data_IF_949064119159
#
_entry.id   IF_949064119159
#
_cell.length_a   1.000
_cell.length_b   1.000
_cell.length_c   1.000
_cell.angle_alpha   90.00
_cell.angle_beta   90.00
_cell.angle_gamma   90.00
#
_symmetry.space_group_name_H-M   'P 1'
#
loop_
_entity.id
_entity.type
_entity.pdbx_description
1 polymer ?
#
# COMPACT_ATOMS: atom_id res chain seq x y z
N UNK A 1 6.67 -25.74 -17.26
CA UNK A 1 6.43 -25.74 -16.15
C UNK A 1 7.92 -26.80 -15.55
N UNK A 2 9.02 -26.00 -15.01
CA UNK A 2 10.20 -26.77 -15.14
C UNK A 2 10.20 -27.58 -14.57
N UNK A 3 11.18 -28.59 -14.47
CA UNK A 3 11.77 -29.76 -14.01
C UNK A 3 11.92 -29.38 -12.13
N UNK A 4 12.09 -28.09 -12.06
CA UNK A 4 12.55 -27.56 -10.53
C UNK A 4 11.14 -27.73 -9.91
N UNK A 5 10.07 -26.95 -10.50
CA UNK A 5 8.62 -27.39 -10.14
C UNK A 5 7.91 -28.59 -9.86
N UNK A 6 8.26 -29.40 -10.16
CA UNK A 6 7.96 -31.12 -10.28
C UNK A 6 8.33 -31.63 -9.13
N UNK A 7 9.92 -31.16 -8.55
CA UNK A 7 10.48 -31.71 -7.26
C UNK A 7 9.72 -30.84 -6.04
N UNK A 8 9.60 -30.03 -6.30
CA UNK A 8 8.42 -29.25 -5.32
C UNK A 8 7.21 -29.93 -5.07
N UNK A 9 6.58 -30.52 -6.15
CA UNK A 9 5.33 -31.15 -5.28
C UNK A 9 5.11 -32.35 -4.80
N UNK A 10 6.51 -32.95 -4.69
CA UNK A 10 6.44 -33.96 -3.45
C UNK A 10 6.47 -33.84 -2.18
N UNK A 11 6.46 -34.58 -1.14
CA UNK A 11 6.34 -34.63 0.14
C UNK A 11 7.22 -33.78 0.74
N UNK A 12 8.93 -34.34 0.24
CA UNK A 12 9.96 -33.05 0.80
C UNK A 12 10.09 -31.95 0.00
N UNK A 13 9.51 -31.77 -1.06
CA UNK A 13 9.37 -30.50 -1.51
C UNK A 13 8.34 -29.68 -0.78
N UNK A 14 7.50 -29.99 -0.35
CA UNK A 14 6.22 -29.12 0.17
C UNK A 14 7.19 -29.11 1.58
N UNK A 15 7.46 -29.87 2.32
CA UNK A 15 8.60 -29.51 3.52
C UNK A 15 9.91 -28.37 3.05
N UNK A 16 10.13 -28.44 1.78
CA UNK A 16 11.62 -27.41 1.45
C UNK A 16 10.54 -26.08 1.30
N UNK A 17 9.53 -25.90 0.75
CA UNK A 17 8.59 -25.04 0.82
C UNK A 17 8.37 -23.80 1.84
N UNK A 18 8.31 -24.77 3.06
CA UNK A 18 7.84 -24.10 4.25
C UNK A 18 9.32 -23.82 4.57
N UNK A 19 9.97 -25.00 4.65
CA UNK A 19 11.19 -24.41 4.93
C UNK A 19 12.00 -23.17 4.57
N UNK A 20 11.56 -22.77 3.80
CA UNK A 20 11.96 -21.68 2.86
C UNK A 20 11.37 -20.56 3.41
N UNK A 21 10.46 -20.70 3.51
CA UNK A 21 9.46 -19.74 4.28
C UNK A 21 9.81 -19.21 5.56
N UNK A 22 10.55 -20.35 6.65
CA UNK A 22 11.00 -20.19 7.29
C UNK A 22 12.33 -19.47 7.56
N UNK A 23 13.07 -19.88 6.60
CA UNK A 23 14.62 -19.50 6.56
C UNK A 23 14.83 -17.80 5.94
N UNK A 24 13.76 -17.27 4.94
CA UNK A 24 13.60 -16.08 5.41
C UNK A 24 13.92 -15.20 6.21
N UNK A 25 13.66 -15.51 7.44
CA UNK A 25 13.85 -14.85 8.46
C UNK A 25 15.54 -14.98 9.00
N UNK A 26 16.19 -15.60 8.62
CA UNK A 26 17.60 -16.20 8.83
C UNK A 26 18.67 -15.35 8.36
N UNK A 27 19.88 -14.49 9.83
CA UNK A 27 20.83 -14.11 8.75
C UNK A 27 21.71 -14.85 8.84
N UNK A 28 22.81 -14.49 7.82
CA UNK A 28 23.93 -15.53 7.79
C UNK A 28 24.61 -15.66 8.56
N UNK A 29 25.61 -16.51 9.45
CA UNK A 29 26.14 -16.80 10.29
C UNK A 29 26.00 -17.45 11.69
N UNK A 30 24.53 -17.31 11.40
CA UNK A 30 23.38 -17.78 12.74
C UNK A 30 23.53 -19.65 12.59
N UNK A 31 23.12 -19.92 14.05
CA UNK A 31 23.10 -21.02 14.07
C UNK A 31 21.68 -21.82 13.77
N UNK A 32 21.29 -22.85 12.81
CA UNK A 32 20.09 -23.03 12.87
C UNK A 32 19.52 -24.01 13.73
N UNK A 33 18.28 -24.19 13.89
CA UNK A 33 17.39 -24.90 14.95
C UNK A 33 17.52 -26.30 14.65
N UNK A 34 17.88 -27.43 15.36
CA UNK A 34 17.85 -28.27 15.52
C UNK A 34 16.69 -29.44 14.41
N UNK A 35 17.24 -30.59 13.05
CA UNK A 35 16.38 -30.95 12.43
C UNK A 35 15.03 -31.35 13.34
N UNK A 36 15.20 -31.83 14.68
CA UNK A 36 13.86 -32.11 15.52
C UNK A 36 13.27 -31.33 15.35
N UNK A 37 13.71 -30.00 15.29
CA UNK A 37 12.54 -28.97 16.25
C UNK A 37 12.49 -28.20 14.92
N UNK A 38 12.82 -27.79 13.79
CA UNK A 38 12.29 -28.25 12.05
C UNK A 38 11.38 -29.02 12.19
N UNK A 39 11.24 -30.66 12.36
CA UNK A 39 10.17 -31.82 12.26
C UNK A 39 9.21 -31.35 13.00
N UNK A 40 9.31 -31.25 14.17
CA UNK A 40 8.28 -30.78 15.14
C UNK A 40 6.98 -29.34 14.53
N UNK A 41 8.16 -28.37 14.38
CA UNK A 41 7.42 -27.10 13.51
C UNK A 41 6.48 -27.33 12.37
N UNK A 42 6.99 -28.42 11.32
CA UNK A 42 6.60 -28.46 10.01
C UNK A 42 5.46 -29.78 10.09
N UNK A 43 5.53 -30.24 11.65
CA UNK A 43 4.91 -31.84 10.98
C UNK A 43 5.37 -32.59 10.41
N UNK A 44 6.54 -32.96 10.15
CA UNK A 44 7.09 -34.09 9.56
C UNK A 44 8.35 -34.62 10.05
N UNK A 45 8.62 -35.72 9.26
CA UNK A 45 9.72 -36.62 9.79
C UNK A 45 11.15 -35.78 9.61
N UNK A 46 12.22 -36.36 10.68
CA UNK A 46 13.20 -35.64 10.61
C UNK A 46 14.32 -36.00 9.04
N UNK A 47 13.80 -37.28 8.22
CA UNK A 47 14.40 -37.10 7.03
C UNK A 47 14.08 -36.77 6.12
N UNK A 48 12.51 -35.96 6.27
CA UNK A 48 11.86 -34.94 5.12
C UNK A 48 12.61 -33.78 5.45
N UNK A 49 13.19 -33.35 6.56
CA UNK A 49 13.58 -32.00 6.96
C UNK A 49 15.16 -32.06 6.49
N UNK A 50 16.05 -33.01 6.10
CA UNK A 50 17.09 -33.20 5.92
C UNK A 50 17.32 -33.08 4.43
N UNK A 51 16.23 -34.10 3.80
CA UNK A 51 15.53 -34.06 2.52
C UNK A 51 15.54 -33.01 1.95
N UNK A 52 14.86 -31.87 2.47
CA UNK A 52 14.10 -30.50 2.62
C UNK A 52 15.20 -29.23 2.61
N UNK A 53 16.17 -29.34 3.43
CA UNK A 53 17.36 -28.62 3.71
C UNK A 53 18.77 -28.90 2.34
N UNK A 54 18.76 -30.27 2.31
CA UNK A 54 19.23 -30.53 1.24
C UNK A 54 18.96 -29.79 -0.47
N UNK A 55 17.88 -30.51 -0.75
CA UNK A 55 16.55 -29.62 -1.94
C UNK A 55 17.40 -28.21 -2.14
N UNK A 56 16.71 -27.30 -0.25
CA UNK A 56 17.22 -26.05 -0.99
C UNK A 56 18.93 -25.54 -0.98
N UNK A 57 19.59 -26.23 -0.48
CA UNK A 57 21.35 -26.40 -1.20
C UNK A 57 21.06 -26.53 -2.15
N UNK A 58 20.86 -27.71 -2.77
CA UNK A 58 21.29 -27.68 -4.18
C UNK A 58 20.55 -27.09 -5.07
N UNK A 59 19.40 -26.53 -4.95
CA UNK A 59 18.60 -24.75 -5.49
C UNK A 59 19.85 -23.54 -5.34
N UNK A 60 21.04 -23.81 -4.60
CA UNK A 60 21.54 -22.59 -3.93
C UNK A 60 21.13 -21.57 -3.47
N UNK A 61 20.00 -22.06 -2.84
CA UNK A 61 19.14 -21.15 -1.95
C UNK A 61 19.89 -20.76 -0.55
N UNK A 62 20.34 -21.89 -0.20
CA UNK A 62 21.38 -21.74 1.30
C UNK A 62 22.63 -22.57 1.18
N UNK A 63 23.51 -21.73 1.91
CA UNK A 63 24.49 -23.22 2.46
C UNK A 63 24.59 -22.90 3.80
N UNK A 64 25.22 -24.54 3.84
CA UNK A 64 25.26 -24.74 5.66
C UNK A 64 26.54 -25.12 5.88
N UNK A 65 26.86 -25.30 7.08
CA UNK A 65 28.28 -26.01 7.81
C UNK A 65 27.96 -26.81 8.85
N UNK A 66 28.29 -27.74 8.87
CA UNK A 66 28.10 -28.56 10.16
C UNK A 66 29.38 -28.09 11.45
N UNK A 67 28.86 -27.64 12.23
CA UNK A 67 30.32 -27.19 13.24
C UNK A 67 30.32 -28.33 14.31
N UNK A 68 30.41 -29.76 14.38
CA UNK A 68 30.21 -31.12 15.22
C UNK A 68 29.23 -30.93 16.34
N UNK A 69 29.41 -30.32 17.89
CA UNK A 69 28.87 -30.47 18.67
C UNK A 69 28.19 -28.72 18.54
N UNK A 70 28.63 -28.03 18.39
CA UNK A 70 27.94 -26.99 18.20
C UNK A 70 27.10 -26.60 16.94
N UNK A 71 26.20 -27.74 16.49
CA UNK A 71 25.21 -27.87 15.41
C UNK A 71 25.92 -27.04 13.87
N UNK A 72 24.25 -26.86 13.53
CA UNK A 72 24.46 -26.50 11.61
C UNK A 72 24.23 -24.96 12.01
N UNK A 73 25.23 -24.49 11.05
CA UNK A 73 25.63 -23.28 10.70
C UNK A 73 24.89 -22.44 9.42
N UNK A 74 24.03 -21.36 9.21
CA UNK A 74 23.97 -20.88 7.89
C UNK A 74 24.88 -20.06 7.13
N UNK A 75 25.91 -20.49 6.54
CA UNK A 75 26.51 -19.60 6.19
C UNK A 75 26.17 -18.33 5.19
N UNK A 76 25.36 -19.02 3.71
CA UNK A 76 24.76 -18.18 2.96
C UNK A 76 23.34 -18.51 2.95
N UNK A 77 22.41 -17.41 2.76
CA UNK A 77 21.28 -17.54 2.27
C UNK A 77 20.46 -16.69 1.04
N UNK A 78 20.11 -16.61 -0.19
CA UNK A 78 19.77 -16.26 -1.18
C UNK A 78 18.00 -15.99 -0.88
N UNK A 79 17.98 -14.75 -0.34
CA UNK A 79 16.24 -14.35 -0.13
C UNK A 79 15.22 -14.53 -0.99
N UNK A 80 15.84 -14.62 -2.90
CA UNK A 80 15.36 -13.69 -3.62
C UNK A 80 14.73 -15.62 -3.89
N UNK A 81 16.26 -16.59 -4.09
CA UNK A 81 15.12 -17.74 -4.07
C UNK A 81 14.99 -18.55 -3.52
N UNK A 82 15.18 -18.12 -2.42
CA UNK A 82 14.22 -18.70 -0.72
C UNK A 82 12.48 -18.34 -1.31
N UNK A 83 12.35 -17.02 -1.30
CA UNK A 83 11.35 -16.59 -1.78
C UNK A 83 10.09 -17.35 -2.61
N UNK A 84 11.00 -17.65 -3.98
CA UNK A 84 10.34 -18.12 -4.86
C UNK A 84 10.17 -19.54 -4.20
N UNK A 85 11.11 -19.88 -4.23
CA UNK A 85 10.73 -21.67 -3.47
C UNK A 85 9.55 -21.46 -2.15
N UNK A 86 9.61 -20.57 -1.34
CA UNK A 86 8.27 -20.66 -0.63
C UNK A 86 6.86 -20.41 -1.38
N UNK A 87 6.81 -19.89 -2.60
CA UNK A 87 5.85 -19.86 -3.54
C UNK A 87 5.10 -18.90 -2.51
N UNK A 88 5.37 -17.90 -1.92
CA UNK A 88 4.41 -16.88 -1.19
C UNK A 88 3.87 -15.62 -2.51
N UNK A 89 4.66 -15.78 -3.20
CA UNK A 89 3.58 -15.16 -4.74
C UNK A 89 4.67 -13.90 -4.54
N UNK A 90 3.48 -12.98 -5.72
CA UNK A 90 4.09 -11.53 -5.37
C UNK A 90 3.07 -10.38 -4.38
N UNK A 91 3.12 -9.68 -3.89
CA UNK A 91 2.52 -8.93 -2.96
C UNK A 91 1.83 -8.05 -3.66
N UNK A 92 0.96 -7.79 -3.73
CA UNK A 92 -0.36 -6.58 -4.74
C UNK A 92 -0.36 -5.49 -4.06
N UNK A 93 -0.31 -4.57 -4.09
CA UNK A 93 -1.08 -3.52 -3.58
C UNK A 93 -1.94 -2.88 -4.50
N UNK A 94 -3.55 -2.14 -4.09
CA UNK A 94 -4.42 -1.39 -4.67
C UNK A 94 -4.05 0.03 -4.35
N UNK A 95 -3.96 0.51 -5.36
CA UNK A 95 -3.64 2.08 -4.92
C UNK A 95 -4.51 2.84 -5.58
N UNK A 96 -4.70 4.81 -5.81
CA UNK A 96 -5.83 5.39 -6.33
C UNK A 96 -4.77 5.55 -7.67
N UNK A 97 -5.77 5.82 -9.00
CA UNK A 97 -4.80 5.63 -10.06
C UNK A 97 -3.70 6.91 -9.76
N UNK A 98 -2.55 6.87 -11.00
CA UNK A 98 -1.37 8.01 -11.02
C UNK A 98 -1.68 9.10 -11.12
N UNK A 99 -2.83 10.19 -10.79
CA UNK A 99 -2.60 11.40 -11.55
C UNK A 99 -2.40 12.23 -11.33
N UNK A 100 -1.16 12.53 -10.10
CA UNK A 100 -0.54 13.15 -9.38
C UNK A 100 1.20 12.26 -9.49
N UNK A 101 1.88 13.69 -9.58
CA UNK A 101 3.46 13.09 -9.44
C UNK A 101 3.58 12.73 -7.55
N UNK A 102 2.66 13.07 -6.55
CA UNK A 102 2.53 12.46 -5.54
C UNK A 102 2.27 10.93 -5.29
N UNK A 103 1.09 10.87 -6.20
CA UNK A 103 0.96 8.98 -6.20
C UNK A 103 1.72 8.35 -6.81
N UNK A 104 2.56 9.15 -8.19
CA UNK A 104 3.57 8.47 -8.96
C UNK A 104 4.86 7.99 -8.18
N UNK A 105 5.63 8.99 -7.22
CA UNK A 105 5.92 8.83 -6.18
C UNK A 105 5.96 7.51 -4.79
N UNK A 106 4.97 7.84 -4.54
CA UNK A 106 4.68 6.79 -3.36
C UNK A 106 4.49 5.35 -3.90
N UNK A 107 3.62 5.03 -5.69
CA UNK A 107 3.94 3.73 -6.22
C UNK A 107 5.18 3.36 -6.26
N UNK A 108 6.38 4.19 -6.61
CA UNK A 108 7.69 4.12 -6.63
C UNK A 108 8.51 3.80 -5.31
N UNK A 109 7.93 4.53 -4.17
CA UNK A 109 8.57 4.45 -2.91
C UNK A 109 7.96 2.83 -2.33
N UNK A 110 6.66 2.35 -2.65
CA UNK A 110 6.52 1.35 -1.77
C UNK A 110 6.86 0.26 -2.70
N UNK A 111 7.38 0.06 -4.33
CA UNK A 111 8.05 -0.91 -4.70
C UNK A 111 9.35 -0.92 -4.79
N UNK A 112 9.94 0.00 -4.49
CA UNK A 112 11.61 -0.13 -4.12
C UNK A 112 11.44 -0.79 -2.51
N UNK A 113 10.65 0.00 -1.49
CA UNK A 113 10.50 -0.78 -0.13
C UNK A 113 11.28 -2.37 0.05
N UNK A 114 9.61 -2.84 -1.14
CA UNK A 114 9.55 -3.81 -1.14
C UNK A 114 10.45 -4.77 -1.62
N UNK A 115 10.83 -4.33 -2.99
CA UNK A 115 12.13 -4.38 -3.76
C UNK A 115 13.56 -4.95 -2.75
N UNK A 116 13.87 -3.46 -2.24
CA UNK A 116 14.81 -4.04 -1.08
C UNK A 116 14.60 -4.89 0.24
N UNK A 117 13.48 -5.28 0.51
CA UNK A 117 12.89 -6.50 1.01
C UNK A 117 13.41 -7.80 0.72
N UNK A 118 13.65 -7.86 -0.94
CA UNK A 118 13.53 -9.16 -1.06
C UNK A 118 12.67 -9.54 -1.85
N UNK A 119 11.19 -8.88 -1.76
CA UNK A 119 9.92 -9.32 -2.03
C UNK A 119 9.22 -9.06 -3.89
N UNK A 120 8.77 -9.74 -4.50
CA UNK A 120 8.08 -9.57 -5.60
C UNK A 120 7.52 -8.55 -5.33
N UNK A 121 6.87 -7.52 -5.45
CA UNK A 121 5.75 -6.47 -5.24
C UNK A 121 4.93 -6.11 -6.74
N UNK A 122 3.85 -5.59 -7.12
CA UNK A 122 3.28 -5.37 -7.57
C UNK A 122 2.42 -4.18 -7.26
N UNK A 123 1.89 -3.10 -8.05
CA UNK A 123 0.59 -2.30 -7.52
C UNK A 123 -0.24 -2.41 -8.85
N UNK A 124 -1.77 -2.01 -8.69
CA UNK A 124 -2.82 -2.42 -9.15
C UNK A 124 -3.46 -0.85 -8.80
N UNK A 125 -3.83 0.09 -10.11
CA UNK A 125 -4.42 1.03 -10.07
C UNK A 125 -6.07 0.59 -9.92
N UNK A 126 -6.84 1.37 -8.81
CA UNK A 126 -8.45 1.12 -8.85
C UNK A 126 -8.65 3.14 -8.31
N UNK A 127 -9.95 3.10 -8.95
CA UNK A 127 -10.68 4.26 -8.47
C UNK A 127 -11.35 4.41 -7.30
N UNK A 128 -11.80 4.95 -6.08
CA UNK A 128 -12.33 4.87 -5.30
C UNK A 128 -12.18 4.08 -3.96
N UNK A 129 -11.86 4.80 -2.54
CA UNK A 129 -11.77 3.79 -1.98
C UNK A 129 -12.60 2.47 -1.44
N UNK A 130 -13.53 2.56 -1.51
CA UNK A 130 -14.81 1.33 -1.37
C UNK A 130 -14.36 0.10 -2.46
N UNK A 131 -13.93 0.60 -3.66
CA UNK A 131 -13.64 -0.64 -4.67
C UNK A 131 -12.41 -1.34 -4.07
N UNK A 132 -11.76 -0.39 -3.77
CA UNK A 132 -9.95 -0.86 -3.23
C UNK A 132 -10.03 -1.75 -1.72
N UNK A 133 -11.32 -1.74 -0.93
CA UNK A 133 -11.49 -1.81 0.46
C UNK A 133 -12.09 -3.37 0.25
N UNK A 134 -12.93 -3.20 -0.77
CA UNK A 134 -13.81 -4.86 -1.19
C UNK A 134 -12.53 -5.50 -2.08
N UNK A 135 -11.67 -5.60 -2.87
CA UNK A 135 -10.67 -5.87 -3.35
C UNK A 135 -9.87 -6.88 -2.42
N UNK A 136 -9.38 -6.13 -1.32
CA UNK A 136 -8.66 -6.55 -0.25
C UNK A 136 -9.76 -7.54 0.74
N UNK A 137 -10.67 -7.49 0.95
CA UNK A 137 -11.34 -8.21 1.56
C UNK A 137 -11.55 -9.18 1.21
N UNK A 138 -12.05 -9.30 -0.04
CA UNK A 138 -12.14 -10.29 -1.11
C UNK A 138 -10.94 -11.26 -1.33
N UNK A 139 -9.86 -10.84 -0.46
CA UNK A 139 -8.64 -11.35 -0.70
C UNK A 139 -8.03 -10.85 -2.63
N UNK A 140 -8.33 -10.33 -3.19
CA UNK A 140 -7.81 -9.83 -4.94
C UNK A 140 -6.52 -9.21 -4.70
N UNK A 141 -6.33 -8.43 -3.36
CA UNK A 141 -5.36 -7.74 -3.15
C UNK A 141 -4.41 -8.01 -1.91
N UNK A 142 -3.28 -7.54 -1.28
CA UNK A 142 -2.77 -7.88 -0.07
C UNK A 142 -2.71 -6.84 0.44
N UNK A 143 -2.87 -5.60 0.20
CA UNK A 143 -2.52 -4.23 0.49
C UNK A 143 -3.29 -2.98 0.09
N UNK A 144 -3.85 -2.36 0.46
CA UNK A 144 -4.76 -1.07 -0.32
C UNK A 144 -3.96 0.31 0.49
N UNK A 145 -3.29 0.84 -0.50
CA UNK A 145 -3.28 2.54 -0.25
C UNK A 145 -4.47 3.34 0.14
N UNK A 146 -4.17 4.08 0.84
CA UNK A 146 -6.23 5.00 1.37
C UNK A 146 -5.23 6.20 2.24
N UNK A 147 -5.94 7.28 2.36
CA UNK A 147 -5.71 8.43 3.13
C UNK A 147 -5.16 7.38 4.52
N UNK A 148 -4.99 8.12 5.47
CA UNK A 148 -5.12 7.42 7.35
C UNK A 148 -6.26 7.78 7.90
N UNK A 149 -6.81 8.86 7.52
CA UNK A 149 -8.46 8.77 7.55
C UNK A 149 -9.14 7.91 7.02
N UNK A 150 -9.33 7.42 6.27
CA UNK A 150 -10.73 6.56 6.04
C UNK A 150 -9.56 5.13 6.01
N UNK A 151 -8.05 4.64 6.23
CA UNK A 151 -8.10 3.52 6.42
C UNK A 151 -8.20 3.62 8.29
N UNK A 152 -8.89 4.77 9.30
CA UNK A 152 -8.90 4.46 10.91
C UNK A 152 -10.40 4.02 10.67
N UNK A 153 -10.98 4.61 10.13
CA UNK A 153 -12.49 4.20 9.32
C UNK A 153 -12.50 2.64 8.95
N UNK A 154 -12.07 2.36 8.74
CA UNK A 154 -12.33 0.99 7.63
C UNK A 154 -11.48 -0.68 8.73
N UNK A 155 -10.29 0.23 9.68
CA UNK A 155 -10.18 -0.17 10.73
C UNK A 155 -11.23 -1.14 11.60
N UNK A 156 -11.75 0.22 12.24
CA UNK A 156 -13.26 0.27 12.98
C UNK A 156 -14.31 -0.77 12.50
N UNK A 157 -14.46 -0.36 11.61
CA UNK A 157 -15.61 -1.35 10.85
C UNK A 157 -15.29 -2.58 10.22
N UNK A 158 -14.17 -3.42 10.08
CA UNK A 158 -13.79 -4.12 8.83
C UNK A 158 -12.29 -4.69 10.00
N UNK A 159 -12.02 -6.24 9.95
CA UNK A 159 -11.00 -7.11 9.80
C UNK A 159 -10.09 -6.61 8.98
N UNK A 160 -9.31 -5.52 8.93
CA UNK A 160 -8.55 -4.84 8.49
C UNK A 160 -6.73 -4.66 9.53
N UNK A 161 -5.77 -4.78 9.29
CA UNK A 161 -5.06 -3.59 10.17
C UNK A 161 -3.72 -2.83 9.60
N UNK A 162 -3.48 -1.82 10.55
CA UNK A 162 -2.90 -0.93 9.68
C UNK A 162 -1.08 -1.57 9.90
N UNK A 163 -0.75 -1.71 8.65
CA UNK A 163 0.90 -2.06 8.49
C UNK A 163 1.74 -0.85 8.37
N UNK A 164 1.64 0.89 7.77
CA UNK A 164 2.13 1.49 7.82
C UNK A 164 1.28 2.67 7.85
N UNK A 165 1.64 3.88 8.49
CA UNK A 165 1.27 5.04 8.81
C UNK A 165 2.76 5.90 8.03
N UNK A 166 2.43 6.62 6.26
CA UNK A 166 3.88 7.40 6.12
C UNK A 166 4.05 8.50 6.42
N UNK A 167 2.65 8.98 7.15
CA UNK A 167 2.93 10.27 7.27
C UNK A 167 2.44 11.51 6.43
N UNK A 168 2.28 13.13 6.94
CA UNK A 168 1.62 13.85 6.22
C UNK A 168 2.06 14.06 5.33
N UNK A 169 1.06 14.67 4.17
CA UNK A 169 1.67 14.87 2.80
C UNK A 169 2.03 13.63 2.13
N UNK A 170 2.06 13.05 2.31
CA UNK A 170 2.38 11.72 1.23
C UNK A 170 1.16 10.91 0.32
N UNK A 171 -0.03 10.67 0.95
CA UNK A 171 -1.13 10.45 -0.22
C UNK A 171 -1.64 11.83 -0.75
N UNK A 172 -1.82 13.09 -0.43
CA UNK A 172 -1.52 14.12 -0.71
C UNK A 172 -1.71 15.35 0.21
N UNK A 173 -1.03 16.34 -0.92
CA UNK A 173 -0.41 17.27 -0.57
C UNK A 173 -0.77 18.61 0.18
N UNK A 174 -2.50 19.26 -0.02
CA UNK A 174 -3.59 19.73 0.65
C UNK A 174 -4.67 19.56 0.21
N UNK A 175 -6.07 19.64 0.89
CA UNK A 175 -7.19 19.96 0.14
C UNK A 175 -7.18 21.65 0.29
N UNK A 176 -8.01 22.02 -0.89
CA UNK A 176 -8.40 23.16 -0.63
C UNK A 176 -9.92 23.19 -1.40
N UNK A 177 -10.20 24.67 -1.12
CA UNK A 177 -11.91 25.13 -1.91
C UNK A 177 -11.66 25.11 -3.09
N UNK A 178 -11.74 24.81 -4.23
CA UNK A 178 -11.99 25.30 -4.93
C UNK A 178 -13.64 25.97 -5.14
N UNK A 179 -13.46 27.43 -5.94
CA UNK A 179 -14.72 28.24 -6.36
C UNK A 179 -14.85 28.94 -7.39
N UNK A 180 -15.78 28.88 -7.88
CA UNK A 180 -16.05 29.30 -9.34
C UNK A 180 -16.00 31.07 -9.10
N UNK A 181 -14.74 31.75 -9.71
CA UNK A 181 -14.70 33.20 -10.11
C UNK A 181 -16.08 34.20 -10.20
N UNK A 182 -16.19 34.66 -9.35
CA UNK A 182 -17.35 35.59 -9.25
C UNK A 182 -18.90 34.67 -8.22
N UNK A 183 -18.14 33.91 -8.07
CA UNK A 183 -19.46 33.15 -7.16
C UNK A 183 -19.53 33.59 -5.82
N UNK A 184 -20.48 34.01 -5.35
CA UNK A 184 -20.60 34.31 -3.70
C UNK A 184 -20.69 32.86 -2.96
N UNK A 185 -20.38 32.16 -2.03
CA UNK A 185 -20.53 31.78 -0.92
C UNK A 185 -21.80 31.27 -0.61
N UNK A 186 -22.26 32.37 0.13
CA UNK A 186 -23.43 33.36 0.60
C UNK A 186 -24.53 32.94 -0.22
N UNK A 187 -24.74 33.13 -1.24
CA UNK A 187 -26.08 33.09 -2.36
C UNK A 187 -26.56 31.76 -1.79
N UNK A 188 -27.82 31.90 -2.34
CA UNK A 188 -28.90 30.17 -2.03
C UNK A 188 -28.98 29.71 -2.72
N UNK A 189 -28.87 28.56 -2.95
CA UNK A 189 -28.72 27.18 -3.63
C UNK A 189 -27.54 27.43 -4.33
N UNK A 190 -26.92 27.15 -3.60
CA UNK A 190 -24.93 27.24 -3.88
C UNK A 190 -24.93 25.81 -4.58
N UNK A 191 -24.31 25.84 -5.88
CA UNK A 191 -24.30 24.34 -6.34
C UNK A 191 -22.82 23.50 -6.28
N UNK A 192 -22.60 21.96 -5.14
CA UNK A 192 -21.50 22.43 -4.71
C UNK A 192 -21.47 21.05 -5.26
N UNK A 193 -20.16 20.44 -5.83
CA UNK A 193 -19.69 19.64 -6.57
C UNK A 193 -19.15 18.44 -5.30
N UNK A 194 -19.61 17.05 -5.16
CA UNK A 194 -19.39 16.09 -4.46
C UNK A 194 -18.67 14.31 -5.20
N UNK A 195 -18.09 13.60 -4.19
CA UNK A 195 -17.53 12.53 -4.99
C UNK A 195 -17.79 11.43 -4.16
N UNK A 196 -18.78 10.86 -4.47
CA UNK A 196 -19.16 9.63 -3.05
C UNK A 196 -18.44 8.65 -3.23
N UNK A 197 -17.63 8.65 -4.05
CA UNK A 197 -16.57 7.66 -4.19
C UNK A 197 -15.66 7.63 -3.75
N UNK A 198 -14.86 8.70 -3.27
CA UNK A 198 -13.75 9.31 -2.16
C UNK A 198 -14.53 9.90 -0.97
N UNK A 199 -14.15 9.50 0.33
CA UNK A 199 -14.31 9.26 1.74
C UNK A 199 -14.14 10.56 2.45
N UNK A 200 -13.06 11.03 1.82
CA UNK A 200 -11.77 11.92 2.64
C UNK A 200 -12.81 13.64 1.89
N UNK A 201 -13.37 13.13 0.42
CA UNK A 201 -13.61 14.46 0.04
C UNK A 201 -14.84 14.56 0.36
N UNK A 202 -15.96 13.42 0.39
CA UNK A 202 -17.60 13.57 0.57
C UNK A 202 -17.25 14.22 2.13
N UNK A 203 -16.14 14.21 3.16
CA UNK A 203 -16.61 13.97 4.90
C UNK A 203 -15.97 15.56 4.44
N UNK A 204 -14.59 15.80 3.86
CA UNK A 204 -14.36 17.16 3.88
C UNK A 204 -15.38 18.40 3.39
N UNK A 205 -15.91 18.34 2.06
CA UNK A 205 -16.79 19.11 1.78
C UNK A 205 -18.01 18.65 2.76
N UNK A 206 -18.77 18.06 2.88
CA UNK A 206 -19.73 18.16 3.96
C UNK A 206 -19.23 18.69 5.05
N UNK A 207 -17.99 18.94 5.81
CA UNK A 207 -17.90 19.65 6.78
C UNK A 207 -18.06 21.37 6.60
N UNK A 208 -16.92 21.18 5.66
CA UNK A 208 -16.91 22.72 4.78
C UNK A 208 -18.67 23.57 4.94
N UNK A 209 -19.29 23.07 4.14
CA UNK A 209 -20.71 23.50 3.97
C UNK A 209 -21.87 22.95 5.35
N UNK A 210 -21.11 22.52 6.12
CA UNK A 210 -22.26 21.83 7.22
C UNK A 210 -22.80 22.93 7.74
N UNK A 211 -24.29 23.07 8.14
CA UNK A 211 -25.15 23.91 8.53
C UNK A 211 -25.89 24.91 7.41
N UNK A 212 -25.59 24.48 6.27
CA UNK A 212 -26.23 24.96 4.87
C UNK A 212 -27.18 23.71 4.32
N UNK A 213 -28.67 24.14 4.37
CA UNK A 213 -29.44 23.20 4.39
C UNK A 213 -29.78 23.44 2.78
N UNK A 214 -29.63 24.79 2.25
CA UNK A 214 -30.01 25.18 0.56
C UNK A 214 -29.30 24.54 -0.46
N UNK A 215 -27.99 24.05 0.10
CA UNK A 215 -26.49 23.92 -0.62
C UNK A 215 -27.53 22.52 -2.32
N UNK A 216 -27.21 22.95 -3.27
CA UNK A 216 -27.53 21.58 -4.09
C UNK A 216 -26.55 20.74 -4.72
N UNK A 217 -25.90 19.81 -4.18
CA UNK A 217 -25.36 18.71 -4.11
C UNK A 217 -25.34 17.70 -5.81
N UNK A 218 -24.04 18.24 -6.35
CA UNK A 218 -24.06 18.01 -7.74
C UNK A 218 -22.69 16.16 -7.53
N UNK A 219 -23.81 15.45 -8.15
CA UNK A 219 -22.26 14.45 -7.97
C UNK A 219 -21.31 14.48 -8.69
N UNK A 220 -20.45 14.32 -8.62
CA UNK A 220 -18.67 14.76 -9.71
C UNK A 220 -18.04 14.02 -9.51
N UNK A 221 -17.12 13.26 -10.43
CA UNK A 221 -15.38 13.22 -10.16
C UNK A 221 -14.73 13.82 -10.60
N UNK A 222 -13.86 13.99 -10.09
CA UNK A 222 -12.35 14.70 -10.34
C UNK A 222 -12.48 15.06 -11.86
N UNK A 223 -12.76 14.43 -13.02
CA UNK A 223 -12.52 13.93 -14.24
C UNK A 223 -13.49 14.95 -14.55
N UNK A 224 -14.44 15.41 -14.05
CA UNK A 224 -16.16 15.90 -14.49
C UNK A 224 -15.76 17.58 -13.89
N UNK A 225 -15.08 17.66 -12.96
CA UNK A 225 -14.59 18.64 -12.25
C UNK A 225 -14.66 20.27 -13.23
N UNK A 226 -13.40 19.97 -14.33
CA UNK A 226 -12.94 21.22 -15.13
C UNK A 226 -14.08 21.48 -15.94
N UNK A 227 -14.90 21.11 -16.74
CA UNK A 227 -16.08 20.94 -17.53
C UNK A 227 -17.12 21.60 -16.17
N UNK A 228 -17.62 21.16 -15.66
CA UNK A 228 -18.65 21.87 -14.58
C UNK A 228 -18.44 22.81 -14.11
N UNK A 229 -17.21 23.14 -14.23
CA UNK A 229 -17.12 24.67 -13.70
C UNK A 229 -16.86 25.50 -14.68
N UNK A 230 -16.32 25.41 -15.93
CA UNK A 230 -16.63 25.61 -16.89
C UNK A 230 -17.99 26.39 -18.00
N UNK A 231 -18.77 25.29 -17.12
CA UNK A 231 -20.07 25.91 -17.95
C UNK A 231 -21.27 26.26 -16.95
N UNK A 232 -20.51 26.55 -15.79
CA UNK A 232 -20.97 27.33 -14.35
C UNK A 232 -22.09 26.48 -14.11
N UNK A 233 -21.67 25.04 -14.02
CA UNK A 233 -22.88 24.35 -13.27
C UNK A 233 -22.74 23.87 -11.83
N UNK A 234 -21.61 23.88 -11.13
CA UNK A 234 -20.94 23.96 -10.06
C UNK A 234 -20.26 25.11 -10.03
N UNK A 235 -20.38 25.71 -8.27
CA UNK A 235 -20.15 27.24 -8.21
C UNK A 235 -18.59 26.74 -6.98
N UNK A 236 -19.01 25.42 -6.15
CA UNK A 236 -18.00 25.34 -5.41
C UNK A 236 -17.74 23.53 -4.83
N UNK A 237 -16.58 23.62 -4.72
CA UNK A 237 -15.83 22.07 -4.37
C UNK A 237 -14.39 21.89 -3.59
N UNK A 238 -14.26 21.07 -2.78
CA UNK A 238 -13.82 20.72 -1.72
C UNK A 238 -12.91 19.74 -2.69
N UNK A 239 -11.28 20.23 -3.06
CA UNK A 239 -10.38 18.51 -3.57
C UNK A 239 -8.97 19.03 -3.16
N UNK A 240 -8.30 18.00 -3.70
CA UNK A 240 -7.22 17.72 -3.72
C UNK A 240 -6.12 18.58 -4.80
N UNK A 241 -5.43 19.35 -3.87
CA UNK A 241 -4.60 20.48 -4.60
C UNK A 241 -3.28 20.40 -5.74
N UNK A 242 -2.85 19.06 -5.81
CA UNK A 242 -2.34 18.61 -6.44
C UNK A 242 -2.57 18.33 -7.98
N UNK A 243 -3.75 17.49 -7.62
CA UNK A 243 -4.40 17.34 -8.82
C UNK A 243 -5.10 18.66 -9.67
N UNK A 244 -5.42 19.90 -8.59
CA UNK A 244 -6.16 20.97 -9.45
C UNK A 244 -5.16 21.75 -10.51
N UNK A 245 -3.76 21.81 -9.76
CA UNK A 245 -2.59 22.63 -10.16
C UNK A 245 -2.78 22.53 -11.92
N UNK A 246 -2.95 21.39 -12.51
CA UNK A 246 -2.64 20.85 -13.72
C UNK A 246 -3.78 20.79 -14.66
N UNK A 247 -4.89 20.91 -14.11
CA UNK A 247 -6.55 20.92 -14.68
C UNK A 247 -7.50 21.68 -14.40
N UNK A 248 -7.39 22.45 -13.36
CA UNK A 248 -7.94 23.37 -13.19
C UNK A 248 -7.96 24.63 -14.10
N UNK A 249 -8.55 25.08 -14.93
CA UNK A 249 -8.37 26.15 -15.78
C UNK A 249 -8.59 27.93 -15.50
N UNK A 250 -8.15 28.92 -16.60
CA UNK A 250 -9.02 30.12 -15.85
C UNK A 250 -10.15 30.40 -15.66
N UNK A 251 -10.67 30.25 -14.25
CA UNK A 251 -12.14 30.33 -13.60
C UNK A 251 -12.33 30.04 -12.91
N UNK A 252 -11.26 29.30 -11.92
CA UNK A 252 -11.64 28.96 -10.41
C UNK A 252 -10.80 29.47 -9.55
N UNK A 253 -10.40 29.96 -8.48
CA UNK A 253 -10.33 30.57 -7.34
C UNK A 253 -9.78 29.40 -6.40
N UNK A 254 -8.61 29.31 -5.24
CA UNK A 254 -8.21 28.33 -4.70
C UNK A 254 -8.84 29.01 -3.33
N UNK A 255 -9.63 28.77 -2.62
CA UNK A 255 -9.31 29.30 -1.16
C UNK A 255 -8.83 28.35 -0.12
N UNK A 256 -8.49 28.42 0.94
CA UNK A 256 -7.46 28.10 1.84
C UNK A 256 -9.02 27.18 2.96
N UNK A 257 -9.05 25.83 3.10
CA UNK A 257 -10.25 25.51 4.06
C UNK A 257 -10.03 25.98 5.38
N UNK A 258 -9.63 26.98 5.52
CA UNK A 258 -9.89 27.80 6.96
C UNK A 258 -9.74 27.14 8.36
N UNK A 259 -10.78 27.59 9.14
CA UNK A 259 -10.94 26.77 10.57
C UNK A 259 -11.93 25.78 10.85
N UNK A 260 -12.69 25.86 9.72
CA UNK A 260 -13.37 24.45 9.02
C UNK A 260 -13.14 23.10 9.20
N UNK A 261 -11.80 23.18 9.02
CA UNK A 261 -11.21 21.52 9.08
C UNK A 261 -10.15 21.82 10.11
N UNK A 262 -10.16 20.38 10.79
CA UNK A 262 -9.44 21.15 12.04
C UNK A 262 -7.98 20.51 10.99
N UNK A 263 -6.95 20.69 12.37
CA UNK A 263 -5.51 20.51 11.80
C UNK A 263 -5.16 19.00 12.03
N UNK A 264 -5.77 17.91 12.68
CA UNK A 264 -5.53 16.80 13.31
C UNK A 264 -6.21 16.03 11.43
N UNK A 265 -7.62 16.83 11.15
CA UNK A 265 -7.94 16.00 10.04
C UNK A 265 -6.96 16.34 8.30
N UNK A 266 -6.97 17.37 8.69
CA UNK A 266 -6.10 17.77 7.74
C UNK A 266 -4.85 16.91 7.46
N UNK A 267 -4.09 16.63 8.65
CA UNK A 267 -2.99 15.93 8.71
C UNK A 267 -3.40 14.22 8.36
N UNK A 268 -4.50 13.95 9.01
CA UNK A 268 -4.82 12.39 8.37
C UNK A 268 -4.92 12.21 7.17
N UNK A 269 -6.10 13.52 6.78
CA UNK A 269 -6.63 12.98 4.98
C UNK A 269 -5.04 13.63 4.23
N UNK A 270 -3.92 14.03 4.52
CA UNK A 270 -2.60 13.94 4.21
C UNK A 270 -1.72 13.20 3.89
N UNK A 271 -1.93 12.28 5.25
CA UNK A 271 -1.32 11.25 5.12
C UNK A 271 -1.29 9.66 4.09
N UNK A 272 -0.26 8.87 3.90
CA UNK A 272 -0.96 7.78 3.14
C UNK A 272 -0.80 6.45 4.37
N UNK A 273 -1.69 5.67 4.15
CA UNK A 273 -1.83 4.38 5.41
C UNK A 273 -1.99 3.33 4.43
N UNK A 274 -1.04 2.32 4.57
CA UNK A 274 -1.20 1.04 4.26
C UNK A 274 -2.11 0.34 5.12
N UNK A 275 -2.64 -0.46 4.72
CA UNK A 275 -3.42 -1.52 5.39
C UNK A 275 -3.54 -3.14 4.33
N UNK A 276 -3.65 -4.27 5.27
CA UNK A 276 -4.34 -5.37 4.70
C UNK A 276 -5.04 -5.80 5.57
N UNK A 277 -5.31 -7.24 5.55
CA UNK A 277 -6.30 -8.01 6.25
C UNK A 277 -5.67 -8.48 7.85
N UNK A 278 -6.14 -8.44 8.87
CA UNK A 278 -6.43 -8.69 9.86
C UNK A 278 -5.59 -10.46 9.79
N UNK A 279 -6.57 -11.25 8.99
CA UNK A 279 -5.69 -12.74 9.14
C UNK A 279 -4.28 -12.33 8.52
N UNK A 280 -3.74 -11.61 7.65
CA UNK A 280 -2.67 -11.31 7.11
C UNK A 280 -2.48 -11.98 5.62
N UNK A 281 -1.17 -12.24 5.42
CA UNK A 281 -0.30 -12.99 4.22
C UNK A 281 0.65 -13.46 4.75
N UNK A 282 0.93 -14.85 4.56
CA UNK A 282 2.01 -15.43 5.04
C UNK A 282 3.16 -14.27 4.39
N UNK A 283 3.48 -14.33 2.74
CA UNK A 283 3.82 -12.98 2.84
C UNK A 283 4.59 -12.19 2.95
N UNK A 284 3.13 -11.52 3.50
CA UNK A 284 3.94 -9.91 4.30
C UNK A 284 4.22 -10.11 5.96
N UNK A 285 3.85 -10.84 6.26
CA UNK A 285 4.46 -11.37 7.46
C UNK A 285 6.03 -11.81 7.26
N UNK A 286 6.68 -12.95 6.08
CA UNK A 286 7.55 -12.57 6.16
C UNK A 286 8.98 -11.73 5.73
N UNK A 287 8.41 -10.70 5.23
CA UNK A 287 9.06 -9.00 5.19
C UNK A 287 8.82 -8.53 6.21
N UNK A 288 7.72 -8.74 6.90
CA UNK A 288 7.48 -7.35 7.79
C UNK A 288 8.63 -6.61 8.48
N UNK A 289 9.50 -7.37 8.83
CA UNK A 289 10.93 -6.98 9.82
C UNK A 289 11.60 -6.55 8.99
N UNK A 290 11.76 -6.68 7.63
CA UNK A 290 12.91 -5.97 6.69
C UNK A 290 12.76 -5.16 6.10
N UNK A 291 11.21 -4.68 6.09
CA UNK A 291 10.49 -3.47 5.18
C UNK A 291 10.94 -2.19 5.52
N UNK A 292 12.00 -1.37 5.70
CA UNK A 292 11.98 0.06 5.56
C UNK A 292 11.11 0.83 4.73
N UNK A 293 10.06 1.19 5.85
CA UNK A 293 8.56 2.24 5.35
C UNK A 293 9.17 3.59 5.32
N UNK A 294 10.46 4.35 5.72
CA UNK A 294 11.41 5.14 5.64
C UNK A 294 11.90 5.27 4.08
N UNK A 295 12.24 4.09 3.23
CA UNK A 295 12.72 4.08 2.41
C UNK A 295 11.58 4.85 1.33
N UNK A 296 10.43 4.89 1.52
CA UNK A 296 8.89 5.02 0.45
C UNK A 296 9.08 6.59 0.60
N UNK A 297 8.81 6.74 1.95
CA UNK A 297 8.99 8.50 1.79
C UNK A 297 9.99 9.26 1.19
N UNK A 298 11.19 9.23 1.49
CA UNK A 298 12.36 9.11 0.91
C UNK A 298 12.48 9.13 -0.89
N UNK A 299 11.99 8.09 -1.28
CA UNK A 299 12.51 7.86 -2.89
C UNK A 299 10.91 8.55 -3.11
N UNK A 300 9.82 9.12 -3.11
CA UNK A 300 8.70 9.64 -2.95
C UNK A 300 9.28 10.88 -3.07
N UNK A 301 9.89 11.68 -1.86
CA UNK A 301 10.52 12.97 -1.90
C UNK A 301 11.11 13.46 -3.41
N UNK A 302 12.02 12.06 -3.82
CA UNK A 302 12.67 12.36 -4.34
C UNK A 302 11.98 12.37 -6.36
N UNK A 303 11.29 11.57 -6.29
CA UNK A 303 10.10 11.76 -7.46
C UNK A 303 9.61 13.28 -7.52
N UNK A 304 9.00 13.58 -6.22
CA UNK A 304 8.61 14.82 -6.38
C UNK A 304 9.41 16.27 -6.28
N UNK A 305 10.88 16.21 -6.35
CA UNK A 305 12.16 16.86 -6.69
C UNK A 305 12.12 16.78 -7.41
N UNK A 306 11.79 15.73 -8.38
CA UNK A 306 12.22 15.55 -9.72
C UNK A 306 13.67 14.89 -9.95
N UNK A 307 14.59 14.35 -8.87
CA UNK A 307 15.71 13.87 -9.13
C UNK A 307 15.58 12.47 -9.13
N UNK A 308 14.27 11.77 -9.25
CA UNK A 308 14.04 10.22 -9.67
C UNK A 308 12.67 10.40 -10.96
N UNK A 309 13.36 9.59 -11.86
CA UNK A 309 11.99 9.69 -12.99
C UNK A 309 11.11 8.24 -12.42
N UNK A 310 9.55 8.67 -11.65
CA UNK A 310 8.70 7.63 -10.93
C UNK A 310 9.04 5.95 -11.58
N UNK A 311 8.89 5.00 -11.26
CA UNK A 311 9.10 3.67 -11.82
C UNK A 311 8.07 2.69 -10.63
N UNK A 312 6.73 2.07 -11.24
CA UNK A 312 6.09 1.51 -10.47
C UNK A 312 5.53 0.46 -11.41
#
# INVERSE_FOLDING_TARGET
>A
MNDLDARFLTRNGLAARQLAAVLLHHEPETRLPRVRDFAEQLGCGNGTVQAALQLLEQSGAISTTARGHLGTFLVRSDRTILWRLSGLGTLLAAMPLPYSRRYEGLATGLRGAFEEAGAPFAVTFMRGAGARTAALLEGKVDLVVLSRFAADQLIAEHPVELVADLGPATYVGAHGMLVRRGADLRAPGLRVAIDHTSEDLRMLVERVFAGRQDIEWREASYMQLPDLFSRDEVDATVWNLDEAQDRIGLGVDVLPLGDEVTRELALRNSSAAVICRSDGTTALAAIRASLDLSLVTRLQGEVLRGERIPSY
#
